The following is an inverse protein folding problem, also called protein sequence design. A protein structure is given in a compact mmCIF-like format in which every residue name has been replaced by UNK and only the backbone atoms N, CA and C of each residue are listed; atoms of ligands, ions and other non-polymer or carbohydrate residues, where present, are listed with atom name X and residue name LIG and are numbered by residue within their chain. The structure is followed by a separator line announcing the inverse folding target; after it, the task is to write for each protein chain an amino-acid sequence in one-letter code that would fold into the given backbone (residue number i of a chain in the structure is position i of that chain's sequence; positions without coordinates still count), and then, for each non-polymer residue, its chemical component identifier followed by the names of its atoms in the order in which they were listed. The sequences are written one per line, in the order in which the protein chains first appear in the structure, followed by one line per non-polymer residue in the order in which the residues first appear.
data_IF_428191865285
#
_entry.id   IF_428191865285
#
_cell.length_a   1.000
_cell.length_b   1.000
_cell.length_c   1.000
_cell.angle_alpha   90.00
_cell.angle_beta   90.00
_cell.angle_gamma   90.00
#
_symmetry.space_group_name_H-M   'P 1'
#
loop_
_entity.id
_entity.type
_entity.pdbx_description
1 polymer ?
#
# COMPACT_ATOMS: atom_id res chain seq x y z
N UNK A 1 7.43 45.08 40.27
CA UNK A 1 8.19 44.86 38.97
C UNK A 1 8.61 43.65 38.74
N UNK A 2 7.79 42.64 38.80
CA UNK A 2 8.41 41.26 39.72
C UNK A 2 7.36 39.92 39.10
N UNK A 3 6.25 40.50 38.24
CA UNK A 3 5.34 39.34 38.03
C UNK A 3 4.35 39.55 36.26
N UNK A 4 5.92 39.33 35.31
CA UNK A 4 5.65 39.27 33.81
C UNK A 4 6.72 38.63 33.46
N UNK A 5 7.73 37.78 34.33
CA UNK A 5 8.36 36.45 33.59
C UNK A 5 8.27 35.19 33.10
N UNK A 6 7.15 35.16 34.11
CA UNK A 6 6.88 33.60 34.09
C UNK A 6 5.80 33.35 33.46
N UNK A 7 5.42 33.93 32.11
CA UNK A 7 4.35 33.47 30.81
C UNK A 7 5.28 33.08 29.18
N UNK A 8 6.49 33.58 29.63
CA UNK A 8 7.20 33.54 28.30
C UNK A 8 7.86 31.57 28.23
N UNK A 9 8.06 31.15 29.87
CA UNK A 9 8.84 29.97 29.48
C UNK A 9 7.84 28.55 29.48
N UNK A 10 6.40 29.20 29.44
CA UNK A 10 5.61 27.37 28.99
C UNK A 10 5.11 28.02 27.91
N UNK A 11 5.48 28.38 26.99
CA UNK A 11 4.83 28.64 25.35
C UNK A 11 6.27 27.71 24.63
N UNK A 12 7.25 27.54 24.65
CA UNK A 12 8.42 27.05 24.51
C UNK A 12 8.67 25.27 24.89
N UNK A 13 8.03 25.37 25.86
CA UNK A 13 7.77 23.55 26.75
C UNK A 13 6.84 22.85 25.59
N UNK A 14 5.69 23.47 25.01
CA UNK A 14 4.59 22.97 24.01
C UNK A 14 5.08 22.83 22.90
N UNK A 15 6.46 23.50 22.17
CA UNK A 15 6.88 23.39 21.01
C UNK A 15 7.68 22.38 20.56
N UNK A 16 8.45 21.97 20.99
CA UNK A 16 9.67 20.87 21.36
C UNK A 16 8.99 19.55 21.26
N UNK A 17 7.42 19.00 21.79
CA UNK A 17 7.42 17.37 22.24
C UNK A 17 6.35 17.27 20.79
N UNK A 18 6.22 17.86 19.80
CA UNK A 18 5.62 17.70 18.11
C UNK A 18 6.95 17.51 17.11
N UNK A 19 7.85 17.67 17.62
CA UNK A 19 8.68 17.56 16.04
C UNK A 19 9.56 16.01 16.09
N UNK A 20 9.19 14.91 16.89
CA UNK A 20 10.06 13.66 17.03
C UNK A 20 9.07 12.58 16.97
N UNK A 21 7.90 12.57 15.82
CA UNK A 21 7.02 11.13 15.70
C UNK A 21 6.72 11.32 13.98
N UNK A 22 7.79 12.17 13.43
CA UNK A 22 7.21 11.76 11.84
C UNK A 22 8.36 11.54 10.89
N UNK A 23 8.63 10.47 10.77
CA UNK A 23 9.52 9.96 9.94
C UNK A 23 10.19 8.65 10.13
N UNK A 24 9.54 7.47 10.01
CA UNK A 24 9.81 7.01 8.71
C UNK A 24 9.41 5.77 8.16
N UNK A 25 8.22 5.71 7.49
CA UNK A 25 8.05 4.09 7.05
C UNK A 25 7.24 4.09 5.19
N UNK A 26 8.29 3.67 4.93
CA UNK A 26 8.53 4.14 3.05
C UNK A 26 7.43 2.40 2.74
N UNK A 27 6.24 2.85 2.29
CA UNK A 27 5.54 1.77 1.36
C UNK A 27 5.82 2.29 0.07
N UNK A 28 6.09 0.90 -0.60
CA UNK A 28 6.59 0.60 -1.48
C UNK A 28 5.30 -0.08 -2.00
N UNK A 29 3.99 0.55 -2.68
CA UNK A 29 2.95 -0.06 -3.34
C UNK A 29 3.29 -0.54 -5.04
N UNK A 30 3.37 -1.96 -4.81
CA UNK A 30 3.35 -2.40 -6.50
C UNK A 30 1.83 -3.09 -6.38
N UNK A 31 0.76 -3.13 -6.79
CA UNK A 31 -0.34 -3.57 -6.88
C UNK A 31 -0.30 -4.73 -8.23
N UNK A 32 -0.51 -5.84 -7.89
CA UNK A 32 -0.93 -7.13 -8.89
C UNK A 32 -2.08 -7.76 -8.14
N UNK A 33 -3.62 -7.48 -8.80
CA UNK A 33 -4.70 -7.83 -8.79
C UNK A 33 -4.28 -9.38 -8.95
N UNK A 34 -4.74 -10.00 -8.67
CA UNK A 34 -5.32 -11.81 -8.60
C UNK A 34 -6.42 -11.92 -7.80
N UNK A 35 -7.73 -12.25 -8.80
CA UNK A 35 -8.91 -12.62 -8.44
C UNK A 35 -8.96 -14.08 -7.96
N UNK A 36 -9.04 -14.52 -7.01
CA UNK A 36 -9.09 -16.25 -7.14
C UNK A 36 -10.57 -16.44 -5.55
N UNK A 37 -11.37 -17.09 -6.81
CA UNK A 37 -12.53 -17.36 -6.47
C UNK A 37 -12.50 -18.67 -5.37
N UNK A 38 -13.38 -18.94 -4.96
CA UNK A 38 -14.22 -19.88 -3.99
C UNK A 38 -13.46 -21.30 -3.86
N UNK A 39 -12.89 -21.80 -3.24
CA UNK A 39 -13.34 -23.26 -2.85
C UNK A 39 -12.72 -23.28 -1.21
N UNK A 40 -13.65 -23.95 -0.41
CA UNK A 40 -13.75 -24.34 0.37
C UNK A 40 -14.06 -25.61 0.90
N UNK A 41 -12.55 -26.16 1.00
CA UNK A 41 -12.36 -27.55 1.35
C UNK A 41 -12.24 -27.97 2.70
N UNK A 42 -12.84 -28.76 3.21
CA UNK A 42 -12.45 -29.79 4.39
C UNK A 42 -13.55 -30.18 5.41
N UNK A 43 -14.09 -31.09 6.38
CA UNK A 43 -12.98 -32.36 6.66
C UNK A 43 -13.44 -32.99 6.14
N UNK A 44 -12.86 -34.47 5.85
CA UNK A 44 -13.24 -35.91 5.72
C UNK A 44 -12.61 -36.41 6.98
N UNK A 45 -13.88 -36.59 7.40
CA UNK A 45 -13.94 -37.59 9.20
C UNK A 45 -14.36 -39.10 8.50
N UNK A 46 -13.06 -39.80 8.48
CA UNK A 46 -13.43 -41.13 8.41
C UNK A 46 -13.42 -42.00 9.57
N UNK A 47 -14.85 -42.11 9.82
CA UNK A 47 -15.01 -42.92 10.67
C UNK A 47 -15.41 -44.60 10.31
N UNK A 48 -14.87 -45.37 11.26
CA UNK A 48 -14.35 -47.02 10.39
C UNK A 48 -15.96 -47.74 10.19
N UNK A 49 -15.97 -48.47 9.51
CA UNK A 49 -16.95 -49.28 8.86
C UNK A 49 -17.00 -50.86 9.28
N UNK A 50 -17.69 -51.78 9.72
CA UNK A 50 -17.80 -52.60 10.92
C UNK A 50 -18.08 -53.92 10.08
N UNK A 51 -16.91 -55.02 10.10
CA UNK A 51 -17.50 -56.24 10.00
C UNK A 51 -17.30 -57.05 8.67
N UNK A 52 -16.49 -57.83 8.33
CA UNK A 52 -16.30 -58.91 8.20
C UNK A 52 -15.80 -60.15 8.40
N UNK A 53 -16.56 -60.74 9.65
CA UNK A 53 -16.62 -62.16 10.29
C UNK A 53 -16.58 -63.33 8.77
N UNK A 54 -15.56 -63.91 8.87
CA UNK A 54 -15.66 -65.72 8.15
C UNK A 54 -14.36 -66.21 8.63
N UNK A 55 -14.48 -67.25 9.71
CA UNK A 55 -14.24 -68.57 9.87
C UNK A 55 -12.89 -69.38 9.72
N UNK A 56 -11.68 -69.42 9.97
CA UNK A 56 -10.69 -70.09 9.53
C UNK A 56 -10.61 -71.62 10.28
N UNK A 57 -10.29 -72.68 9.98
CA UNK A 57 -10.25 -73.76 9.99
C UNK A 57 -11.87 -74.66 9.96
N UNK A 58 -11.83 -75.64 9.67
CA UNK A 58 -10.57 -76.69 9.47
C UNK A 58 -10.51 -77.06 8.18
N UNK A 59 -9.46 -78.44 7.83
CA UNK A 59 -9.95 -79.18 6.67
C UNK A 59 -8.82 -80.38 7.49
N UNK A 60 -9.57 -81.51 8.01
CA UNK A 60 -8.98 -82.54 8.23
C UNK A 60 -9.11 -83.73 6.58
N UNK A 61 -7.45 -83.82 6.74
CA UNK A 61 -6.49 -84.65 5.99
C UNK A 61 -6.90 -86.10 6.55
N UNK A 62 -7.74 -87.19 5.81
CA UNK A 62 -7.87 -88.63 6.08
C UNK A 62 -6.83 -89.18 5.03
N UNK A 63 -5.80 -89.89 5.16
CA UNK A 63 -5.57 -90.76 4.44
C UNK A 63 -5.18 -91.96 5.07
N UNK A 64 -5.68 -93.01 4.42
CA UNK A 64 -5.97 -94.31 4.70
C UNK A 64 -4.79 -95.44 4.34
N UNK A 65 -4.48 -96.39 4.92
CA UNK A 65 -4.39 -97.51 4.82
C UNK A 65 -2.72 -97.72 4.63
N UNK A 66 -1.50 -98.78 5.43
CA UNK A 66 -1.30 -99.44 5.28
C UNK A 66 -1.04 -101.22 6.15
N UNK A 67 -1.55 -102.18 5.84
CA UNK A 67 -2.06 -103.55 6.21
C UNK A 67 -0.25 -104.28 6.53
N UNK A 68 -0.15 -104.78 7.47
CA UNK A 68 0.62 -106.19 7.44
C UNK A 68 0.52 -106.84 9.05
N UNK A 69 0.33 -107.89 8.87
CA UNK A 69 0.61 -109.42 10.12
C UNK A 69 0.46 -109.46 11.02
N UNK A 70 -0.22 -110.26 11.96
CA UNK A 70 -0.70 -111.23 12.36
C UNK A 70 0.75 -111.93 13.09
N UNK A 71 0.96 -111.96 14.16
CA UNK A 71 1.62 -112.64 15.03
C UNK A 71 0.86 -113.48 16.27
N UNK A 72 1.24 -114.72 16.39
CA UNK A 72 0.05 -115.99 16.85
C UNK A 72 0.72 -115.83 18.37
N UNK A 73 -0.44 -116.09 18.85
CA UNK A 73 -0.19 -117.38 20.44
C UNK A 73 0.05 -116.69 22.05
N UNK A 74 -1.17 -117.11 22.54
CA UNK A 74 -1.18 -117.58 23.74
C UNK A 74 -2.22 -116.08 24.89
N UNK A 75 -3.19 -115.80 25.36
CA UNK A 75 -3.68 -116.39 26.83
C UNK A 75 -5.04 -115.79 26.38
N UNK A 76 -6.02 -116.72 26.86
CA UNK A 76 -6.85 -116.21 26.94
C UNK A 76 -7.88 -116.40 28.43
N UNK A 77 -6.74 -116.05 28.97
CA UNK A 77 -6.93 -115.36 30.47
C UNK A 77 -7.19 -113.70 30.62
N UNK A 78 -6.64 -113.05 29.68
CA UNK A 78 -6.48 -111.63 29.37
C UNK A 78 -7.37 -110.73 28.43
N UNK A 79 -8.26 -111.77 27.41
CA UNK A 79 -9.07 -111.07 26.77
C UNK A 79 -10.02 -110.63 27.78
N UNK A 80 -10.44 -111.35 28.89
CA UNK A 80 -11.74 -110.90 29.44
C UNK A 80 -11.26 -109.61 30.59
N UNK A 81 -9.90 -109.17 30.81
CA UNK A 81 -9.53 -108.38 31.91
C UNK A 81 -9.11 -107.02 30.68
N UNK A 82 -8.96 -107.51 29.13
CA UNK A 82 -8.51 -106.15 28.27
C UNK A 82 -10.06 -106.10 27.47
N UNK A 83 -11.19 -106.63 27.57
CA UNK A 83 -12.53 -105.92 27.72
C UNK A 83 -13.16 -105.18 28.33
N UNK A 84 -12.93 -105.39 29.67
CA UNK A 84 -13.40 -104.70 31.15
C UNK A 84 -12.24 -103.59 31.30
N UNK A 85 -10.98 -103.49 30.48
CA UNK A 85 -10.01 -102.39 30.57
C UNK A 85 -10.70 -101.56 29.63
N UNK A 86 -11.16 -102.33 28.23
CA UNK A 86 -11.46 -101.70 26.86
C UNK A 86 -12.49 -100.82 27.54
N UNK A 87 -13.78 -101.46 28.24
CA UNK A 87 -14.87 -101.05 28.52
C UNK A 87 -14.69 -99.79 29.97
N UNK A 88 -13.84 -99.73 30.79
CA UNK A 88 -13.52 -98.91 31.23
C UNK A 88 -12.84 -97.52 30.69
N UNK A 89 -11.88 -97.79 29.87
CA UNK A 89 -11.49 -96.47 29.15
C UNK A 89 -12.45 -96.41 28.27
N UNK A 90 -13.17 -96.63 27.69
CA UNK A 90 -15.02 -96.00 27.00
C UNK A 90 -15.22 -95.41 27.99
N UNK A 91 -15.89 -95.70 29.12
CA UNK A 91 -16.60 -95.29 29.91
C UNK A 91 -15.73 -93.51 30.86
N UNK A 92 -14.23 -93.81 30.63
CA UNK A 92 -13.66 -92.36 31.35
C UNK A 92 -13.55 -91.84 29.99
N UNK A 93 -13.59 -92.33 28.66
CA UNK A 93 -13.93 -91.34 27.38
C UNK A 93 -15.44 -90.73 27.26
N UNK A 94 -15.98 -91.35 27.88
CA UNK A 94 -17.68 -90.79 28.10
C UNK A 94 -17.71 -89.68 28.94
N UNK A 95 -17.36 -89.93 30.20
CA UNK A 95 -17.43 -89.33 31.35
C UNK A 95 -16.66 -87.71 31.03
N UNK A 96 -15.49 -87.89 30.25
CA UNK A 96 -14.35 -87.37 29.99
C UNK A 96 -15.48 -85.78 28.76
N UNK A 97 -16.02 -87.17 27.77
CA UNK A 97 -17.37 -85.67 26.93
C UNK A 97 -18.32 -85.42 27.61
N UNK A 98 -19.16 -85.76 28.91
CA UNK A 98 -20.12 -85.00 29.64
C UNK A 98 -19.39 -83.98 30.42
N UNK A 99 -18.06 -84.17 31.08
CA UNK A 99 -17.72 -82.71 31.03
C UNK A 99 -17.30 -81.45 30.84
N UNK A 100 -16.82 -81.59 29.34
CA UNK A 100 -16.15 -81.04 28.59
C UNK A 100 -17.79 -80.52 28.35
N UNK A 101 -18.80 -81.25 27.74
CA UNK A 101 -20.00 -80.67 27.32
C UNK A 101 -20.41 -79.65 28.86
N UNK A 102 -20.32 -80.26 30.10
CA UNK A 102 -20.62 -79.11 31.23
C UNK A 102 -20.26 -77.88 31.31
N UNK A 103 -18.64 -77.94 31.09
CA UNK A 103 -18.08 -76.93 30.74
C UNK A 103 -18.23 -75.81 29.80
N UNK A 104 -18.54 -76.65 28.42
CA UNK A 104 -19.15 -75.53 27.38
C UNK A 104 -20.49 -75.01 27.29
N UNK A 105 -21.02 -75.74 28.30
CA UNK A 105 -22.60 -75.15 29.09
C UNK A 105 -22.56 -73.79 30.11
N UNK A 106 -21.32 -73.92 31.04
CA UNK A 106 -20.73 -73.01 31.76
C UNK A 106 -20.28 -71.63 31.24
N UNK A 107 -19.28 -72.28 30.25
CA UNK A 107 -18.54 -71.00 29.27
C UNK A 107 -20.22 -70.30 28.27
N UNK A 108 -20.88 -70.99 28.06
CA UNK A 108 -22.05 -70.37 27.49
C UNK A 108 -23.02 -69.18 28.12
N UNK A 109 -23.48 -69.93 29.60
CA UNK A 109 -24.02 -68.95 30.55
C UNK A 109 -23.12 -67.96 30.78
N UNK A 110 -21.91 -67.90 30.81
CA UNK A 110 -21.26 -66.75 31.41
C UNK A 110 -20.95 -65.76 30.11
N UNK A 111 -20.81 -66.17 28.64
CA UNK A 111 -20.68 -65.36 27.82
C UNK A 111 -22.47 -64.87 27.68
N UNK A 112 -23.81 -65.20 27.71
CA UNK A 112 -24.52 -65.09 28.15
C UNK A 112 -24.52 -63.19 28.93
N UNK A 113 -24.49 -63.74 30.02
CA UNK A 113 -24.16 -62.76 31.25
C UNK A 113 -23.69 -61.54 30.53
N UNK A 114 -22.11 -61.91 29.92
CA UNK A 114 -20.99 -61.04 29.30
C UNK A 114 -21.92 -59.86 28.03
N UNK A 115 -22.63 -60.89 27.70
CA UNK A 115 -23.69 -60.07 26.67
C UNK A 115 -24.58 -59.35 27.13
N UNK A 116 -25.43 -59.43 28.05
CA UNK A 116 -26.29 -58.71 28.96
C UNK A 116 -25.50 -58.06 28.66
N UNK A 117 -24.63 -58.11 30.15
CA UNK A 117 -23.76 -56.63 30.84
C UNK A 117 -23.39 -55.99 29.85
N UNK A 118 -22.77 -56.17 28.70
CA UNK A 118 -22.29 -55.57 27.44
C UNK A 118 -23.27 -54.37 27.23
N UNK A 119 -24.68 -55.04 26.21
CA UNK A 119 -25.93 -54.22 26.03
C UNK A 119 -26.81 -53.10 26.85
N UNK A 120 -26.58 -53.62 28.54
CA UNK A 120 -27.11 -52.84 29.45
C UNK A 120 -25.66 -51.59 29.51
N UNK A 121 -24.71 -51.98 29.85
CA UNK A 121 -23.88 -51.08 29.61
C UNK A 121 -23.67 -49.44 28.36
N UNK A 122 -24.26 -50.48 26.98
CA UNK A 122 -24.25 -49.58 25.81
C UNK A 122 -25.48 -48.72 26.12
N UNK A 123 -26.56 -49.75 26.35
CA UNK A 123 -28.08 -48.60 26.63
C UNK A 123 -28.08 -47.74 27.72
N UNK A 124 -27.37 -47.46 28.90
CA UNK A 124 -26.64 -46.87 29.95
C UNK A 124 -26.54 -45.42 29.54
N UNK A 125 -24.99 -45.51 28.38
CA UNK A 125 -23.73 -44.50 28.15
C UNK A 125 -25.11 -43.77 26.94
N UNK A 126 -26.56 -44.57 26.31
CA UNK A 126 -27.11 -43.76 25.39
C UNK A 126 -28.29 -43.17 26.19
N UNK A 127 -28.71 -43.89 27.39
CA UNK A 127 -30.03 -43.56 28.04
C UNK A 127 -29.26 -41.64 28.78
N UNK A 128 -27.73 -41.72 28.89
CA UNK A 128 -27.18 -40.72 29.29
C UNK A 128 -26.76 -39.93 28.49
N UNK A 129 -26.15 -39.90 27.20
CA UNK A 129 -26.24 -39.49 25.87
C UNK A 129 -27.88 -38.34 25.88
N UNK A 130 -28.17 -38.85 25.69
CA UNK A 130 -30.11 -38.33 25.47
C UNK A 130 -30.16 -37.83 26.72
N UNK A 131 -30.18 -38.08 27.94
CA UNK A 131 -30.20 -37.13 29.00
C UNK A 131 -29.59 -35.96 28.68
N UNK A 132 -28.34 -35.58 28.50
CA UNK A 132 -27.49 -34.37 28.36
C UNK A 132 -28.06 -33.90 27.26
N UNK A 133 -28.51 -34.41 25.96
CA UNK A 133 -29.02 -33.77 24.84
C UNK A 133 -30.05 -33.02 25.41
N UNK A 134 -31.17 -33.40 25.92
CA UNK A 134 -32.67 -33.25 26.66
C UNK A 134 -32.23 -32.40 27.13
N UNK A 135 -30.96 -31.59 28.04
CA UNK A 135 -30.67 -30.98 29.05
C UNK A 135 -29.72 -29.70 28.17
N UNK A 136 -29.71 -30.08 26.92
CA UNK A 136 -28.75 -28.42 26.39
C UNK A 136 -27.05 -28.81 26.40
N UNK A 137 -26.87 -30.28 27.27
CA UNK A 137 -25.29 -29.80 27.72
C UNK A 137 -24.49 -31.09 26.90
N UNK A 138 -24.80 -31.48 26.00
CA UNK A 138 -24.07 -32.40 25.08
C UNK A 138 -22.86 -31.93 24.78
N UNK A 139 -21.97 -32.21 24.85
CA UNK A 139 -20.11 -31.58 24.19
C UNK A 139 -20.16 -31.19 23.28
N UNK A 140 -21.07 -31.80 22.03
CA UNK A 140 -20.87 -31.18 21.14
C UNK A 140 -21.75 -29.67 20.90
N UNK A 141 -23.14 -29.99 21.26
CA UNK A 141 -23.85 -28.88 21.30
C UNK A 141 -23.12 -27.90 21.85
N UNK A 142 -22.43 -27.81 22.94
CA UNK A 142 -22.49 -26.50 23.98
C UNK A 142 -20.69 -26.15 22.68
N UNK A 143 -20.31 -26.93 21.89
CA UNK A 143 -18.95 -27.22 21.02
C UNK A 143 -19.37 -26.30 20.28
N UNK A 144 -20.69 -26.20 19.25
CA UNK A 144 -20.91 -25.80 18.45
C UNK A 144 -21.82 -24.35 18.80
N UNK A 145 -22.17 -24.02 19.79
CA UNK A 145 -23.06 -22.77 20.32
C UNK A 145 -21.79 -21.71 20.57
N UNK A 146 -20.30 -22.38 21.28
CA UNK A 146 -19.08 -21.53 21.33
C UNK A 146 -18.67 -21.09 20.17
N UNK A 147 -18.64 -21.65 19.23
CA UNK A 147 -18.17 -21.34 17.07
C UNK A 147 -19.16 -20.44 17.15
N UNK A 148 -20.70 -20.24 17.13
CA UNK A 148 -21.55 -19.76 17.12
C UNK A 148 -21.18 -18.43 17.50
N UNK A 149 -20.79 -18.26 18.53
CA UNK A 149 -20.68 -17.38 19.55
C UNK A 149 -19.77 -16.53 19.58
N UNK A 150 -18.51 -17.07 19.41
CA UNK A 150 -17.36 -16.55 18.94
C UNK A 150 -17.35 -16.18 17.47
N UNK A 151 -18.37 -16.40 16.48
CA UNK A 151 -18.33 -15.88 15.24
C UNK A 151 -18.80 -14.40 15.15
N UNK A 152 -19.77 -14.55 15.89
CA UNK A 152 -20.89 -13.64 15.79
C UNK A 152 -20.23 -12.30 16.48
N UNK A 153 -19.52 -12.21 17.91
CA UNK A 153 -18.82 -12.00 18.45
C UNK A 153 -17.34 -11.02 17.97
N UNK A 154 -16.79 -12.00 16.82
CA UNK A 154 -16.42 -11.77 15.95
C UNK A 154 -16.53 -10.29 14.81
N UNK A 155 -17.57 -10.84 14.43
CA UNK A 155 -18.47 -9.97 13.17
C UNK A 155 -18.60 -8.49 13.90
N UNK A 156 -19.35 -8.74 15.15
CA UNK A 156 -19.71 -7.43 15.84
C UNK A 156 -18.42 -6.56 15.77
N UNK A 157 -16.91 -7.12 16.17
CA UNK A 157 -16.23 -6.22 16.74
C UNK A 157 -15.38 -6.10 14.98
N UNK A 158 -15.62 -6.53 14.08
CA UNK A 158 -14.99 -6.27 12.85
C UNK A 158 -16.17 -4.99 12.35
N UNK A 159 -17.36 -5.38 12.44
CA UNK A 159 -18.07 -4.16 12.07
C UNK A 159 -17.62 -2.82 13.55
N UNK A 160 -17.48 -3.06 14.29
CA UNK A 160 -17.49 -1.79 15.19
C UNK A 160 -16.31 -0.97 14.63
N UNK A 161 -15.01 -1.81 14.82
CA UNK A 161 -13.80 -1.29 14.15
C UNK A 161 -14.20 -0.73 12.38
N UNK A 162 -14.59 -1.22 11.44
CA UNK A 162 -14.90 -0.62 9.99
C UNK A 162 -15.83 0.76 10.57
N UNK A 163 -16.59 0.85 11.19
CA UNK A 163 -17.01 2.41 11.39
C UNK A 163 -16.50 3.32 11.99
N UNK A 164 -15.60 3.01 13.21
CA UNK A 164 -14.54 3.53 13.65
C UNK A 164 -13.50 4.00 12.42
N UNK A 165 -13.20 3.16 11.69
CA UNK A 165 -12.17 4.04 11.01
C UNK A 165 -12.93 4.78 9.53
N UNK A 166 -14.30 4.52 9.63
CA UNK A 166 -15.32 5.32 8.35
C UNK A 166 -15.07 6.48 9.05
N UNK A 167 -15.54 6.26 10.02
CA UNK A 167 -15.15 7.78 10.94
C UNK A 167 -14.08 8.53 11.44
N UNK A 168 -12.96 8.20 11.03
CA UNK A 168 -11.40 8.68 11.34
C UNK A 168 -11.43 9.29 9.68
N UNK A 169 -11.54 8.11 8.68
CA UNK A 169 -11.41 8.73 6.92
C UNK A 169 -11.86 9.71 7.06
N UNK A 170 -13.29 10.35 7.25
CA UNK A 170 -14.49 10.99 6.55
C UNK A 170 -13.99 12.29 7.43
N UNK A 171 -13.39 12.60 8.83
CA UNK A 171 -12.87 13.70 9.69
C UNK A 171 -11.54 13.70 9.15
N UNK A 172 -10.47 13.08 8.48
CA UNK A 172 -9.46 13.35 7.47
C UNK A 172 -9.43 14.00 6.72
N UNK A 173 -10.66 13.44 5.71
CA UNK A 173 -10.90 13.71 4.48
C UNK A 173 -11.74 15.31 4.62
N UNK A 174 -12.48 15.53 5.61
CA UNK A 174 -12.97 17.05 5.90
C UNK A 174 -11.66 17.94 5.92
N UNK A 175 -11.34 17.32 7.21
CA UNK A 175 -9.87 18.62 7.44
C UNK A 175 -8.97 18.90 6.04
N UNK A 176 -8.52 17.79 5.19
CA UNK A 176 -8.07 17.74 4.02
C UNK A 176 -8.78 19.42 3.23
N UNK A 177 -9.95 18.49 2.83
CA UNK A 177 -10.66 19.68 1.84
C UNK A 177 -10.45 20.96 2.39
N UNK A 178 -11.07 21.00 3.77
CA UNK A 178 -10.60 22.66 4.50
C UNK A 178 -9.35 23.77 4.39
N UNK A 179 -8.35 22.23 4.38
CA UNK A 179 -6.91 23.41 4.36
C UNK A 179 -6.93 23.27 3.00
N UNK A 180 -7.24 22.69 1.82
CA UNK A 180 -7.28 22.60 0.09
C UNK A 180 -7.89 23.58 -0.13
N UNK A 181 -8.98 24.02 0.51
CA UNK A 181 -10.21 25.20 -0.03
C UNK A 181 -9.60 26.30 0.63
N UNK A 182 -8.87 26.29 1.51
CA UNK A 182 -8.05 27.33 2.11
C UNK A 182 -6.48 27.57 1.07
N UNK A 183 -6.03 27.26 0.80
CA UNK A 183 -5.01 26.88 0.04
C UNK A 183 -5.21 27.65 -1.55
N UNK A 184 -6.68 26.72 -2.17
CA UNK A 184 -6.82 27.33 -2.99
C UNK A 184 -7.28 29.33 -3.12
N UNK A 185 -7.79 29.28 -1.89
CA UNK A 185 -7.75 30.70 -2.05
C UNK A 185 -7.03 32.12 -1.77
N UNK A 186 -6.09 31.46 -1.35
CA UNK A 186 -4.49 32.15 -1.15
C UNK A 186 -4.04 32.27 -1.72
N UNK A 187 -4.23 31.40 -3.11
CA UNK A 187 -3.65 31.03 -4.63
C UNK A 187 -4.41 31.78 -5.23
N UNK A 188 -5.66 32.11 -5.48
CA UNK A 188 -6.45 32.82 -5.96
C UNK A 188 -6.47 34.35 -6.23
N UNK A 189 -6.16 34.51 -4.74
CA UNK A 189 -6.17 35.85 -4.34
C UNK A 189 -4.38 36.39 -4.89
N UNK A 190 -3.46 35.37 -4.91
CA UNK A 190 -1.98 35.91 -5.66
C UNK A 190 -1.90 35.93 -6.59
N UNK A 191 -2.72 34.91 -7.27
CA UNK A 191 -3.09 34.71 -9.05
C UNK A 191 -3.92 36.05 -9.86
N UNK A 192 -4.99 36.69 -8.99
CA UNK A 192 -5.29 37.81 -9.11
C UNK A 192 -4.70 39.18 -8.85
N UNK A 193 -4.00 39.24 -7.61
CA UNK A 193 -2.59 40.18 -8.18
C UNK A 193 -1.40 40.62 -8.79
N UNK A 194 -1.12 39.46 -9.30
CA UNK A 194 -0.01 38.93 -10.07
C UNK A 194 -0.75 39.23 -11.57
N UNK A 195 -1.84 39.23 -12.10
CA UNK A 195 -2.62 38.90 -13.06
C UNK A 195 -3.04 40.59 -12.91
N UNK A 196 -3.36 41.54 -12.37
CA UNK A 196 -3.35 43.06 -12.47
C UNK A 196 -2.12 43.37 -12.49
N UNK A 197 -0.84 42.90 -11.44
CA UNK A 197 0.52 43.35 -11.57
C UNK A 197 0.88 43.67 -12.76
N UNK A 198 0.60 42.23 -13.57
CA UNK A 198 1.27 41.97 -15.10
C UNK A 198 0.24 43.19 -15.88
N UNK A 199 -1.21 43.32 -15.94
CA UNK A 199 -1.87 44.32 -16.67
C UNK A 199 -1.14 45.51 -16.57
N UNK A 200 -0.76 46.32 -15.44
CA UNK A 200 -0.52 47.25 -15.39
C UNK A 200 0.85 47.80 -15.39
N UNK A 201 1.90 46.57 -15.41
CA UNK A 201 2.84 47.03 -15.81
C UNK A 201 3.03 46.89 -17.41
N UNK A 202 2.41 45.92 -18.18
CA UNK A 202 1.66 46.09 -19.76
C UNK A 202 1.45 47.09 -20.37
N UNK A 203 0.46 47.85 -19.66
CA UNK A 203 -0.41 49.44 -19.67
C UNK A 203 0.60 50.29 -19.69
N UNK A 204 1.56 50.02 -18.89
CA UNK A 204 2.52 51.23 -18.29
C UNK A 204 3.80 51.00 -19.61
N UNK A 205 4.04 49.99 -20.11
CA UNK A 205 5.18 49.88 -21.07
C UNK A 205 4.39 50.16 -22.31
N UNK A 206 3.17 50.05 -22.92
CA UNK A 206 2.69 50.47 -24.11
C UNK A 206 2.60 52.07 -24.29
N UNK A 207 2.14 53.11 -22.57
CA UNK A 207 2.28 54.00 -22.72
C UNK A 207 3.61 54.78 -23.34
N UNK A 208 4.48 54.14 -22.46
CA UNK A 208 5.72 54.35 -22.92
C UNK A 208 6.51 54.74 -24.38
N UNK A 209 5.78 53.21 -24.55
CA UNK A 209 6.15 53.32 -26.39
C UNK A 209 5.30 54.36 -26.73
N UNK A 210 4.01 54.49 -26.93
CA UNK A 210 3.63 55.50 -27.42
C UNK A 210 4.03 56.41 -27.18
N UNK A 211 4.37 57.07 -25.75
CA UNK A 211 4.89 58.30 -25.35
C UNK A 211 6.62 58.93 -26.41
N UNK A 212 7.08 57.47 -26.63
CA UNK A 212 8.73 57.75 -27.27
C UNK A 212 8.24 57.61 -28.78
N UNK A 213 7.29 57.21 -29.16
CA UNK A 213 6.38 57.30 -30.52
C UNK A 213 6.24 58.77 -30.81
N UNK A 214 5.63 59.56 -30.10
CA UNK A 214 5.39 60.84 -30.08
C UNK A 214 6.08 61.52 -30.04
N UNK A 215 6.86 61.40 -29.33
CA UNK A 215 8.42 62.15 -29.46
C UNK A 215 9.41 62.57 -30.09
N UNK A 216 9.84 61.13 -30.92
CA UNK A 216 10.04 61.00 -32.41
C UNK A 216 9.66 61.47 -33.14
N UNK A 217 8.20 61.69 -33.08
CA UNK A 217 7.14 62.09 -34.52
C UNK A 217 7.31 63.57 -34.41
N UNK A 218 7.77 64.23 -33.33
CA UNK A 218 7.76 65.59 -32.58
C UNK A 218 8.48 66.20 -33.05
N UNK A 219 9.41 65.34 -32.71
CA UNK A 219 10.99 66.17 -33.04
C UNK A 219 11.89 66.22 -33.80
N UNK A 220 10.83 65.54 -35.31
CA UNK A 220 12.15 64.88 -36.27
C UNK A 220 13.12 64.79 -35.60
N UNK A 221 13.76 63.86 -34.71
CA UNK A 221 14.91 63.64 -33.89
C UNK A 221 15.40 62.03 -34.94
N UNK A 222 16.00 62.14 -35.86
CA UNK A 222 16.32 60.90 -36.83
C UNK A 222 16.75 59.64 -35.67
N UNK A 223 16.30 58.60 -35.79
CA UNK A 223 16.04 57.15 -35.08
C UNK A 223 17.44 56.79 -34.65
N UNK A 224 18.76 57.46 -34.15
CA UNK A 224 19.75 56.98 -33.43
C UNK A 224 19.64 56.03 -32.44
N UNK A 225 18.38 56.12 -32.07
CA UNK A 225 18.59 55.02 -30.87
C UNK A 225 16.94 54.19 -30.80
N UNK A 226 16.74 54.26 -32.02
CA UNK A 226 14.93 53.55 -31.89
C UNK A 226 15.21 52.30 -32.12
N UNK A 227 14.72 51.32 -31.87
CA UNK A 227 14.81 49.64 -31.84
C UNK A 227 14.46 49.69 -33.19
N UNK A 228 15.81 49.21 -34.16
CA UNK A 228 15.29 48.88 -35.63
C UNK A 228 14.85 47.29 -35.85
N UNK A 229 13.59 48.01 -35.33
CA UNK A 229 12.48 46.18 -36.18
C UNK A 229 13.58 45.25 -37.16
N UNK A 230 14.90 45.55 -37.89
CA UNK A 230 15.21 45.07 -39.03
C UNK A 230 16.25 44.46 -38.64
N UNK A 231 17.09 44.59 -37.32
CA UNK A 231 17.97 44.44 -36.79
C UNK A 231 17.99 43.30 -35.51
N UNK A 232 17.38 42.53 -35.32
CA UNK A 232 16.97 41.24 -34.62
C UNK A 232 18.61 40.38 -34.43
N UNK A 233 18.57 39.89 -33.26
CA UNK A 233 20.17 39.19 -33.20
C UNK A 233 20.53 38.23 -34.37
N UNK A 234 19.15 37.52 -34.94
CA UNK A 234 19.44 36.91 -36.11
C UNK A 234 20.32 37.33 -37.65
N UNK A 235 19.36 38.15 -37.72
CA UNK A 235 19.65 39.21 -38.70
C UNK A 235 21.13 39.77 -38.92
N UNK A 236 21.84 40.06 -37.93
CA UNK A 236 23.23 41.04 -37.71
C UNK A 236 23.90 40.14 -38.26
N UNK A 237 24.11 38.50 -37.80
CA UNK A 237 25.18 37.59 -38.68
C UNK A 237 25.11 37.83 -40.35
N UNK A 238 23.58 38.63 -40.99
CA UNK A 238 24.04 38.14 -42.77
C UNK A 238 24.72 39.38 -42.77
N UNK A 239 25.93 39.49 -43.77
CA UNK A 239 27.29 40.42 -44.59
C UNK A 239 26.17 41.74 -44.84
N UNK A 240 25.13 41.58 -45.44
CA UNK A 240 25.07 42.59 -46.06
C UNK A 240 24.13 43.81 -44.66
N UNK A 241 23.63 43.45 -43.54
CA UNK A 241 23.03 44.56 -42.58
C UNK A 241 24.54 44.90 -41.99
N UNK A 242 25.65 44.09 -41.24
CA UNK A 242 26.79 44.63 -41.17
C UNK A 242 27.06 45.22 -41.92
N UNK A 243 27.41 45.63 -42.95
CA UNK A 243 28.08 46.32 -43.71
C UNK A 243 27.06 47.95 -43.45
N UNK A 244 25.65 47.99 -43.90
CA UNK A 244 25.43 49.19 -43.81
C UNK A 244 25.29 49.70 -42.07
N UNK A 245 25.21 48.66 -41.10
CA UNK A 245 25.89 49.11 -39.42
C UNK A 245 27.15 49.60 -39.98
N UNK A 246 28.28 49.41 -40.32
CA UNK A 246 29.27 49.42 -40.36
C UNK A 246 29.78 51.17 -41.51
N UNK A 247 28.82 51.52 -42.43
CA UNK A 247 28.55 52.71 -43.02
C UNK A 247 28.25 54.02 -42.11
N UNK A 248 26.89 53.17 -41.71
CA UNK A 248 26.39 53.87 -40.67
C UNK A 248 27.28 54.60 -39.62
N UNK A 249 28.10 53.93 -38.66
CA UNK A 249 29.16 53.99 -37.65
C UNK A 249 30.18 55.11 -38.44
N UNK A 250 30.77 54.75 -39.22
CA UNK A 250 31.64 55.08 -40.31
C UNK A 250 30.80 56.49 -40.72
N UNK A 251 29.94 57.24 -40.87
CA UNK A 251 29.31 58.40 -40.98
C UNK A 251 28.92 58.82 -39.81
N UNK A 252 28.43 58.36 -38.75
CA UNK A 252 28.89 59.10 -37.91
C UNK A 252 30.53 59.76 -37.01
N UNK A 253 30.99 58.96 -37.47
CA UNK A 253 32.92 58.86 -36.92
C UNK A 253 32.92 60.08 -37.72
N UNK A 254 32.65 60.69 -39.07
CA UNK A 254 33.21 61.57 -40.31
C UNK A 254 32.46 62.71 -39.33
N UNK A 255 31.26 62.44 -38.88
CA UNK A 255 30.74 64.08 -38.40
C UNK A 255 31.11 64.46 -37.02
N UNK A 256 31.46 63.31 -35.95
CA UNK A 256 32.28 63.80 -34.91
C UNK A 256 33.71 63.79 -34.61
N UNK A 257 34.30 63.29 -35.78
CA UNK A 257 35.66 63.98 -36.24
C UNK A 257 35.69 65.04 -36.97
N UNK A 258 34.99 65.91 -37.52
CA UNK A 258 34.40 67.11 -38.43
C UNK A 258 34.54 68.17 -37.19
N UNK A 259 33.31 67.40 -35.93
CA UNK A 259 32.83 68.53 -35.18
C UNK A 259 34.30 68.47 -34.26
N UNK A 260 35.19 67.63 -33.83
CA UNK A 260 36.00 67.72 -33.00
C UNK A 260 37.77 68.58 -33.85
N UNK A 261 37.44 68.83 -34.97
CA UNK A 261 38.29 69.15 -36.16
C UNK A 261 37.88 70.52 -35.60
N UNK A 262 36.30 71.09 -35.30
CA UNK A 262 35.87 72.65 -35.29
C UNK A 262 36.42 72.74 -33.83
N UNK A 263 35.91 71.92 -32.87
CA UNK A 263 36.34 72.44 -31.56
C UNK A 263 37.75 73.29 -31.15
N UNK A 264 38.41 71.59 -31.79
CA UNK A 264 40.17 72.14 -31.88
C UNK A 264 41.13 73.29 -32.39
N UNK A 265 40.59 73.59 -33.97
CA UNK A 265 40.79 74.75 -34.91
C UNK A 265 39.95 75.65 -34.61
N UNK A 266 38.84 76.18 -34.42
CA UNK A 266 37.63 77.11 -34.68
C UNK A 266 37.94 77.47 -32.60
N UNK A 267 37.57 76.82 -32.06
CA UNK A 267 37.23 76.61 -30.37
C UNK A 267 35.57 77.22 -30.52
N UNK A 268 34.90 76.72 -31.47
CA UNK A 268 33.43 77.29 -31.76
C UNK A 268 32.93 75.97 -31.15
N UNK A 269 32.13 75.75 -30.65
CA UNK A 269 30.75 74.40 -30.50
C UNK A 269 29.78 74.78 -31.00
N UNK A 270 29.13 74.02 -31.73
CA UNK A 270 28.08 74.49 -32.54
C UNK A 270 26.97 74.45 -31.46
N UNK A 271 26.98 74.57 -30.29
CA UNK A 271 26.18 75.30 -29.72
C UNK A 271 27.02 76.76 -28.94
N UNK A 272 26.39 77.40 -30.01
CA UNK A 272 27.59 78.88 -29.93
C UNK A 272 26.99 79.86 -28.60
N UNK A 273 26.00 79.16 -27.55
CA UNK A 273 25.95 79.89 -26.22
C UNK A 273 27.08 79.96 -25.05
N UNK A 274 27.99 79.62 -25.39
CA UNK A 274 29.52 79.56 -24.55
C UNK A 274 30.57 80.51 -25.32
N UNK A 275 30.41 81.23 -25.96
CA UNK A 275 31.34 81.63 -26.54
C UNK A 275 31.34 82.95 -27.52
N UNK A 276 29.76 83.40 -27.67
CA UNK A 276 29.84 84.81 -27.09
C UNK A 276 30.09 86.08 -26.11
N UNK A 277 31.77 86.25 -26.44
CA UNK A 277 32.05 86.79 -25.29
C UNK A 277 31.57 89.05 -25.54
N UNK A 278 30.90 89.43 -25.05
CA UNK A 278 30.23 90.36 -25.05
C UNK A 278 31.31 91.74 -25.92
N UNK A 279 31.13 92.21 -26.80
CA UNK A 279 32.04 93.31 -27.36
C UNK A 279 32.82 94.14 -26.31
N UNK A 280 34.17 94.03 -26.27
CA UNK A 280 35.05 94.58 -25.72
C UNK A 280 34.82 96.72 -25.62
N UNK A 281 34.60 97.26 -25.22
CA UNK A 281 34.19 98.65 -25.23
C UNK A 281 35.59 99.37 -26.44
N UNK A 282 36.93 99.31 -26.50
CA UNK A 282 37.69 99.49 -27.14
C UNK A 282 37.32 99.09 -28.41
N UNK A 283 36.84 97.36 -28.61
CA UNK A 283 36.37 96.95 -30.38
C UNK A 283 35.24 97.82 -30.56
N UNK A 284 34.16 98.24 -29.87
CA UNK A 284 33.11 98.91 -29.93
C UNK A 284 33.11 100.32 -30.25
N UNK A 285 34.25 101.18 -29.93
CA UNK A 285 35.03 102.36 -30.04
C UNK A 285 35.51 102.18 -31.75
N UNK A 286 35.78 101.36 -32.17
CA UNK A 286 36.68 101.09 -33.22
C UNK A 286 35.62 101.04 -34.69
N UNK A 287 34.81 100.27 -34.26
CA UNK A 287 33.64 100.03 -34.91
C UNK A 287 32.81 101.43 -35.08
N UNK A 288 32.50 102.13 -34.13
CA UNK A 288 31.65 102.87 -33.86
C UNK A 288 32.60 104.22 -34.79
N UNK A 289 34.13 104.61 -34.73
CA UNK A 289 34.98 105.29 -35.82
C UNK A 289 34.70 105.20 -37.50
N UNK A 290 34.57 103.67 -37.54
CA UNK A 290 34.68 103.00 -38.45
C UNK A 290 33.03 103.43 -39.19
N UNK A 291 32.07 103.29 -38.66
CA UNK A 291 30.62 104.15 -38.87
C UNK A 291 30.40 105.62 -38.49
N UNK A 292 31.51 106.43 -38.31
CA UNK A 292 31.19 107.83 -38.77
C UNK A 292 32.27 108.87 -39.16
N UNK A 293 33.48 107.91 -40.28
CA UNK A 293 34.11 108.18 -40.97
C UNK A 293 33.49 107.84 -42.64
#
# INVERSE_FOLDING_TARGET
MEEMEDKESDLDRMRDNQQDKQSHDHDNQQDHDHDSQQDHDKPNNDLPDERHTSSHLPTVQTSSSEDIETSDSLDETKELEQKKLKEAEDDEREQNRLTAMNELKEIEIDFAHLKDKLYETQLKKLEFELKLCEMNKHPDFVYFMKMIDENFKGRIERSINLQKNRLRCLDNQTRAYRVQIHQQFIKNCEDLKYREIRRITSDWYEINKERRTMDTASLQSPEYYQYNEHITAKNVEEQGTINELVRQRNALYREISNMEGMVKYKRVFPSSLNYIKGCDDEEMEVDLREMTS
#
